data_IF_617142266789
#
_entry.id   IF_617142266789
#
_cell.length_a   1.000
_cell.length_b   1.000
_cell.length_c   1.000
_cell.angle_alpha   90.00
_cell.angle_beta   90.00
_cell.angle_gamma   90.00
#
_symmetry.space_group_name_H-M   'P 1'
#
loop_
_entity.id
_entity.type
_entity.pdbx_description
1 polymer ?
#
# COMPACT_ATOMS: atom_id res chain seq x y z
N UNK A 1 -10.51 1.89 -21.45
CA UNK A 1 -10.65 3.00 -20.62
C UNK A 1 -10.07 4.11 -21.55
N UNK A 2 -10.44 5.15 -21.53
CA UNK A 2 -9.56 6.21 -22.55
C UNK A 2 -8.30 6.36 -22.49
N UNK A 3 -7.63 7.00 -23.34
CA UNK A 3 -6.13 6.97 -22.95
C UNK A 3 -6.24 8.67 -21.88
N UNK A 4 -6.95 9.20 -21.99
CA UNK A 4 -7.25 10.62 -21.23
C UNK A 4 -7.63 10.24 -19.67
N UNK A 5 -8.26 8.98 -19.52
CA UNK A 5 -8.56 8.83 -18.06
C UNK A 5 -7.68 8.18 -17.63
N UNK A 6 -6.60 7.52 -17.95
CA UNK A 6 -4.95 6.34 -17.68
C UNK A 6 -4.38 8.40 -17.46
N UNK A 7 -4.35 8.99 -17.74
CA UNK A 7 -3.33 10.43 -17.90
C UNK A 7 -3.50 10.69 -16.33
N UNK A 8 -5.46 11.65 -16.17
CA UNK A 8 -5.72 11.65 -15.23
C UNK A 8 -5.69 11.06 -13.74
N UNK A 9 -5.49 9.43 -13.89
CA UNK A 9 -5.32 8.49 -12.96
C UNK A 9 -3.83 8.96 -12.50
N UNK A 10 -3.16 8.83 -13.58
CA UNK A 10 -1.74 9.06 -13.19
C UNK A 10 -0.86 10.32 -12.36
N UNK A 11 -1.87 11.52 -13.30
CA UNK A 11 -1.52 12.75 -12.11
C UNK A 11 -2.42 12.49 -10.71
N UNK A 12 -3.19 11.92 -10.63
CA UNK A 12 -3.68 12.18 -9.09
C UNK A 12 -2.53 11.08 -8.51
N UNK A 13 -2.18 10.17 -8.57
CA UNK A 13 -1.13 9.62 -7.99
C UNK A 13 -0.07 10.04 -7.85
N UNK A 14 0.07 10.99 -8.75
CA UNK A 14 1.66 11.80 -8.87
C UNK A 14 1.67 13.13 -7.45
N UNK A 15 -0.09 13.85 -7.46
CA UNK A 15 -0.55 14.57 -6.89
C UNK A 15 -0.57 14.01 -5.15
N UNK A 16 -1.00 12.79 -5.22
CA UNK A 16 -0.66 12.27 -3.69
C UNK A 16 0.82 12.10 -3.54
N UNK A 17 1.60 11.31 -4.31
CA UNK A 17 2.91 11.75 -3.62
C UNK A 17 3.44 12.84 -3.60
N UNK A 18 2.67 14.37 -3.95
CA UNK A 18 3.24 15.46 -4.03
C UNK A 18 3.05 15.60 -2.71
N UNK A 19 1.88 16.18 -2.37
CA UNK A 19 1.16 16.38 -0.77
C UNK A 19 1.14 15.50 -0.16
N UNK A 20 1.36 14.32 0.33
CA UNK A 20 1.30 13.55 0.89
C UNK A 20 0.33 14.30 1.98
N UNK A 21 -0.90 14.00 1.76
CA UNK A 21 -2.19 14.18 2.75
C UNK A 21 -2.11 13.09 4.24
N UNK A 22 -2.63 13.96 4.93
CA UNK A 22 -2.77 12.82 6.32
C UNK A 22 -4.35 13.15 6.51
N UNK A 23 -4.76 12.21 7.55
CA UNK A 23 -5.99 12.30 8.16
C UNK A 23 -6.14 10.64 7.47
N UNK A 24 -7.54 10.43 7.29
CA UNK A 24 -8.55 9.20 6.59
C UNK A 24 -8.34 9.52 4.71
N UNK A 25 -8.11 9.17 4.43
CA UNK A 25 -7.69 9.11 3.05
C UNK A 25 -8.91 7.98 1.93
N UNK A 26 -9.96 8.24 1.37
CA UNK A 26 -10.78 7.75 0.30
C UNK A 26 -10.40 7.31 -1.04
N UNK A 27 -9.66 6.31 -1.12
CA UNK A 27 -9.20 5.67 -2.64
C UNK A 27 -10.02 5.45 -3.71
N UNK A 28 -10.24 5.27 -4.51
CA UNK A 28 -10.93 4.47 -5.86
C UNK A 28 -10.34 3.42 -6.48
N UNK A 29 -10.90 2.65 -6.85
CA UNK A 29 -10.71 0.77 -7.42
C UNK A 29 -9.57 1.40 -8.66
N UNK A 30 -9.81 2.34 -9.24
CA UNK A 30 -9.04 2.52 -10.36
C UNK A 30 -7.92 3.42 -9.80
N UNK A 31 -7.45 3.99 -8.67
CA UNK A 31 -6.22 5.26 -8.32
C UNK A 31 -5.82 3.77 -7.67
N UNK A 32 -6.56 3.20 -6.99
CA UNK A 32 -5.26 1.58 -6.22
C UNK A 32 -4.64 0.74 -7.45
N UNK A 33 -5.00 0.93 -8.95
CA UNK A 33 -4.72 -0.10 -9.79
C UNK A 33 -3.39 0.97 -10.03
N UNK A 34 -3.52 1.95 -10.10
CA UNK A 34 -2.13 2.75 -10.53
C UNK A 34 -1.35 2.74 -9.49
N UNK A 35 -1.70 2.56 -8.14
CA UNK A 35 -0.28 2.50 -7.27
C UNK A 35 0.03 0.79 -7.37
N UNK A 36 -0.37 -0.20 -7.69
CA UNK A 36 -0.43 -1.70 -7.41
C UNK A 36 0.43 -1.38 -9.08
N UNK A 37 0.57 -0.84 -9.85
CA UNK A 37 1.37 -0.67 -11.24
C UNK A 37 2.75 0.01 -10.27
N UNK A 38 3.08 1.03 -10.08
CA UNK A 38 3.65 1.90 -9.31
C UNK A 38 4.57 1.15 -8.34
N UNK A 39 4.09 0.11 -7.58
CA UNK A 39 4.81 -0.42 -6.80
C UNK A 39 5.35 -1.86 -7.29
N UNK A 40 4.80 -2.20 -8.49
CA UNK A 40 5.28 -3.32 -9.38
C UNK A 40 6.19 -2.47 -10.23
N UNK A 41 6.58 -1.71 -10.93
CA UNK A 41 7.32 -0.49 -11.68
C UNK A 41 8.62 -0.41 -10.30
N UNK A 42 8.40 -0.33 -9.35
CA UNK A 42 9.16 0.16 -8.05
C UNK A 42 9.75 -1.20 -7.73
N UNK A 43 9.40 -2.33 -7.76
CA UNK A 43 9.83 -3.65 -7.81
C UNK A 43 11.26 -4.06 -8.52
N UNK A 44 10.26 -3.97 -9.78
CA UNK A 44 11.47 -3.95 -11.25
C UNK A 44 12.41 -3.08 -11.23
N UNK A 45 12.81 -1.96 -10.44
CA UNK A 45 13.90 -0.99 -10.15
C UNK A 45 14.55 -1.41 -9.42
N UNK A 46 13.87 -2.43 -8.03
CA UNK A 46 14.61 -2.08 -6.83
C UNK A 46 13.94 -3.95 -6.17
N UNK A 47 15.15 -4.35 -6.51
CA UNK A 47 14.34 -5.94 -5.65
C UNK A 47 14.26 -6.31 -4.28
N UNK A 48 14.88 -5.38 -3.30
CA UNK A 48 14.29 -5.69 -1.92
C UNK A 48 12.80 -5.21 -2.22
N UNK A 49 12.02 -4.40 -2.67
CA UNK A 49 10.85 -4.44 -2.74
C UNK A 49 9.63 -5.08 -2.75
N UNK A 50 9.86 -6.20 -3.42
CA UNK A 50 8.94 -7.54 -3.94
C UNK A 50 9.17 -8.45 -2.42
N UNK A 51 10.43 -8.85 -2.09
CA UNK A 51 10.89 -9.52 -0.72
C UNK A 51 10.46 -8.53 0.58
N UNK A 52 10.64 -7.15 0.50
CA UNK A 52 10.05 -6.43 1.85
C UNK A 52 8.40 -6.60 2.00
N UNK A 53 7.67 -6.34 0.60
CA UNK A 53 6.07 -6.51 0.72
C UNK A 53 5.75 -7.84 0.94
N UNK A 54 6.41 -9.35 0.46
CA UNK A 54 6.00 -10.25 1.11
C UNK A 54 6.44 -10.85 2.46
N UNK A 55 7.23 -10.22 2.91
CA UNK A 55 7.74 -10.75 4.37
C UNK A 55 6.30 -9.23 5.35
N UNK A 56 6.27 -8.10 4.74
CA UNK A 56 5.18 -7.17 5.12
C UNK A 56 3.75 -8.01 5.05
N UNK A 57 3.28 -8.82 4.09
CA UNK A 57 2.33 -9.53 3.80
C UNK A 57 1.95 -10.77 5.16
N UNK A 58 3.34 -11.48 5.18
CA UNK A 58 3.40 -12.36 6.33
C UNK A 58 3.29 -12.14 7.44
N UNK A 59 3.80 -11.24 8.04
CA UNK A 59 3.58 -10.43 9.12
C UNK A 59 2.31 -10.03 9.53
N UNK A 60 1.73 -9.58 8.66
CA UNK A 60 0.51 -8.92 8.80
C UNK A 60 -0.83 -10.28 9.09
N UNK A 61 -0.47 -11.22 8.44
CA UNK A 61 -0.90 -12.57 7.77
C UNK A 61 -1.02 -13.15 9.96
N UNK A 62 0.22 -13.01 10.07
CA UNK A 62 0.61 -13.49 11.23
C UNK A 62 0.00 -12.72 12.72
N UNK A 63 -0.42 -11.36 12.62
CA UNK A 63 -0.93 -10.24 13.36
C UNK A 63 -2.41 -11.13 13.45
N UNK A 64 -2.83 -11.30 12.12
CA UNK A 64 -4.46 -11.15 11.78
C UNK A 64 -4.89 -12.49 12.71
N UNK A 65 -4.08 -13.77 12.70
CA UNK A 65 -4.20 -14.96 13.05
C UNK A 65 -4.03 -15.06 14.89
N UNK A 66 -3.46 -13.91 15.02
CA UNK A 66 -3.41 -13.92 16.68
C UNK A 66 -2.11 -14.42 16.87
N UNK A 67 -1.19 -14.69 16.27
CA UNK A 67 0.47 -15.37 15.95
C UNK A 67 0.97 -14.53 17.44
N UNK A 68 1.46 -15.13 18.53
CA UNK A 68 2.36 -14.52 19.36
C UNK A 68 3.74 -13.97 18.99
N UNK A 69 4.44 -13.13 19.45
CA UNK A 69 5.67 -11.86 19.14
C UNK A 69 6.92 -13.23 19.06
N UNK A 70 6.89 -13.94 19.94
CA UNK A 70 7.53 -15.16 20.26
C UNK A 70 8.06 -15.93 18.84
N UNK A 71 6.95 -16.09 18.01
CA UNK A 71 6.88 -17.26 17.06
C UNK A 71 6.81 -16.07 15.61
N UNK A 72 6.76 -14.61 15.31
CA UNK A 72 6.70 -13.84 14.76
C UNK A 72 7.70 -12.66 15.18
N UNK A 73 8.64 -12.74 15.63
CA UNK A 73 8.81 -11.20 15.88
C UNK A 73 8.92 -10.29 15.12
N UNK A 74 8.78 -9.88 13.88
CA UNK A 74 8.20 -8.57 13.09
C UNK A 74 8.28 -8.41 11.73
N UNK A 75 8.63 -7.40 11.41
CA UNK A 75 9.41 -7.23 9.79
C UNK A 75 10.59 -7.38 10.39
N UNK A 76 11.85 -7.74 9.40
CA UNK A 76 13.19 -7.63 9.67
C UNK A 76 13.60 -5.64 9.31
N UNK A 77 14.38 -4.69 10.34
CA UNK A 77 13.77 -3.88 9.97
C UNK A 77 14.83 -3.21 8.78
N UNK A 78 15.36 -3.75 8.05
CA UNK A 78 15.71 -3.34 6.82
C UNK A 78 14.83 -3.63 5.44
N UNK A 79 13.84 -4.74 5.77
CA UNK A 79 12.69 -4.29 5.18
C UNK A 79 11.08 -3.33 5.27
N UNK A 80 11.42 -3.45 6.78
CA UNK A 80 10.69 -2.09 7.29
C UNK A 80 11.48 -1.01 6.66
N UNK A 81 12.56 -0.55 6.51
CA UNK A 81 13.30 0.44 6.20
C UNK A 81 12.57 0.87 4.39
N UNK A 82 12.57 -0.38 3.56
CA UNK A 82 11.89 -0.34 2.56
C UNK A 82 10.20 -0.23 1.94
N UNK A 83 9.87 -0.63 2.90
CA UNK A 83 8.36 -0.44 2.93
C UNK A 83 8.33 1.26 3.49
N UNK A 84 8.34 1.56 4.49
CA UNK A 84 8.35 2.93 5.15
C UNK A 84 8.81 3.75 3.71
N UNK A 85 9.81 3.61 3.05
CA UNK A 85 10.65 4.40 2.13
C UNK A 85 9.18 4.11 0.46
N UNK A 86 8.86 3.02 0.94
CA UNK A 86 7.96 2.93 -0.63
C UNK A 86 6.44 3.45 0.33
N UNK A 87 5.90 3.79 1.04
CA UNK A 87 4.90 4.29 1.68
C UNK A 87 4.69 5.66 1.82
N UNK A 88 6.14 6.18 1.75
CA UNK A 88 7.17 7.69 0.96
C UNK A 88 6.69 8.05 -0.01
N UNK A 89 7.27 7.31 -0.79
CA UNK A 89 7.25 7.23 -2.05
C UNK A 89 5.96 7.54 -2.89
N UNK A 90 4.70 6.63 -2.16
CA UNK A 90 3.68 6.67 -2.76
C UNK A 90 2.41 7.73 -2.55
N UNK A 91 3.28 8.44 -1.22
CA UNK A 91 2.40 9.83 -0.09
C UNK A 91 1.53 9.46 0.56
N UNK A 92 1.52 8.09 1.40
CA UNK A 92 0.66 7.68 1.81
C UNK A 92 1.40 7.48 3.53
N UNK A 93 2.16 8.23 3.58
CA UNK A 93 3.08 8.11 5.02
C UNK A 93 2.20 9.06 5.89
N UNK A 94 1.98 9.82 5.76
CA UNK A 94 0.98 10.92 6.52
C UNK A 94 -0.38 10.09 6.68
N UNK A 95 -1.06 9.31 6.11
CA UNK A 95 -2.26 9.11 6.02
C UNK A 95 -2.56 8.01 7.30
N UNK A 96 -3.31 8.55 8.30
CA UNK A 96 -4.24 7.74 9.78
C UNK A 96 -4.55 6.52 9.05
N UNK A 97 -5.40 6.45 7.97
CA UNK A 97 -6.06 5.44 7.60
C UNK A 97 -7.06 5.35 6.16
N UNK A 98 -6.71 4.27 5.73
CA UNK A 98 -6.63 4.47 4.03
C UNK A 98 -8.61 3.81 3.91
N UNK A 99 -9.58 4.43 3.21
CA UNK A 99 -11.01 3.89 3.28
C UNK A 99 -11.16 3.43 1.79
N UNK A 100 -11.14 2.28 1.69
CA UNK A 100 -11.29 1.49 0.18
C UNK A 100 -12.83 0.96 -0.36
N UNK A 101 -12.52 1.20 -1.47
CA UNK A 101 -13.94 0.65 -1.69
C UNK A 101 -14.17 -0.56 -1.88
N UNK A 102 -15.75 -1.53 -1.25
CA UNK A 102 -16.08 -2.35 -1.39
C UNK A 102 -15.79 -3.11 -1.84
N UNK A 103 -15.59 -2.97 -3.29
CA UNK A 103 -15.31 -4.23 -4.82
C UNK A 103 -13.77 -4.39 -4.53
N UNK A 104 -12.70 -3.45 -3.47
CA UNK A 104 -11.71 -3.66 -3.80
C UNK A 104 -10.90 -5.14 -3.84
N UNK A 105 -10.38 -5.12 -5.15
CA UNK A 105 -9.75 -6.55 -4.91
C UNK A 105 -8.87 -6.70 -3.91
N UNK A 106 -8.37 -8.25 -3.33
CA UNK A 106 -7.88 -8.69 -1.57
C UNK A 106 -6.38 -8.51 -1.88
N UNK A 107 -5.58 -8.59 -3.14
CA UNK A 107 -4.71 -7.92 -3.70
C UNK A 107 -4.27 -6.93 -3.13
N UNK A 108 -4.86 -5.83 -3.75
CA UNK A 108 -4.55 -4.11 -3.25
C UNK A 108 -4.63 -3.59 -1.82
N UNK A 109 -5.62 -4.55 -1.24
CA UNK A 109 -5.90 -4.11 -0.08
C UNK A 109 -4.25 -4.98 1.22
N UNK A 110 -4.27 -6.01 0.91
CA UNK A 110 -3.04 -7.03 1.14
C UNK A 110 -1.89 -6.12 1.01
N UNK A 111 -1.72 -5.38 0.41
CA UNK A 111 -0.22 -4.65 -0.45
C UNK A 111 0.01 -3.61 0.44
N UNK A 112 -1.26 -2.64 0.49
CA UNK A 112 -1.57 -1.25 1.32
C UNK A 112 -1.15 -1.72 3.14
N UNK A 113 -1.73 -2.98 3.18
CA UNK A 113 -1.40 -3.41 4.90
C UNK A 113 0.04 -3.84 4.70
N UNK A 114 0.58 -4.40 3.82
CA UNK A 114 1.95 -4.69 4.24
C UNK A 114 3.06 -3.54 4.35
N UNK A 115 2.43 -2.63 3.36
CA UNK A 115 3.43 -1.44 3.60
C UNK A 115 2.60 -0.57 4.73
N UNK A 116 2.35 -1.37 5.65
CA UNK A 116 2.00 -0.58 6.82
C UNK A 116 0.66 0.65 7.05
N UNK A 117 0.19 0.27 6.21
CA UNK A 117 -1.26 1.40 5.66
C UNK A 117 -2.34 0.32 6.98
N UNK A 118 -3.50 1.32 7.43
CA UNK A 118 -4.74 0.88 7.73
C UNK A 118 -5.15 1.17 7.16
N UNK A 119 -6.41 0.04 6.62
CA UNK A 119 -7.43 -0.21 5.94
C UNK A 119 -9.00 -0.07 6.56
N UNK A 120 -9.83 0.03 6.02
CA UNK A 120 -11.08 -0.36 6.41
C UNK A 120 -11.89 -0.16 4.84
N UNK A 121 -12.59 -0.91 5.05
CA UNK A 121 -13.63 -0.94 3.49
C UNK A 121 -14.94 0.41 3.84
N UNK A 122 -14.95 0.61 2.93
CA UNK A 122 -16.25 1.43 2.90
C UNK A 122 -17.77 0.55 3.41
N UNK A 123 -18.52 1.12 4.27
CA UNK A 123 -19.67 -0.01 4.05
C UNK A 123 -20.72 0.36 2.86
N UNK A 124 -21.06 -0.72 2.25
CA UNK A 124 -22.11 -0.81 1.05
C UNK A 124 -23.45 -0.65 1.21
#
# INVERSE_FOLDING_TARGET
MSTDHLSALSASADRLAEVRPGGRLSLSSELLGVLDDRITEAGEADPAIPAAVAEGDAYRHAIDAGCPPAFHPGVPDEHATVLRALRERLGLDRADALELPADVEPRHERILRAIGCETTRADG
#
